data_IF_331510333026
#
_entry.id   IF_331510333026
#
_cell.length_a   1.000
_cell.length_b   1.000
_cell.length_c   1.000
_cell.angle_alpha   90.00
_cell.angle_beta   90.00
_cell.angle_gamma   90.00
#
_symmetry.space_group_name_H-M   'P 1'
#
loop_
_entity.id
_entity.type
_entity.pdbx_description
1 polymer ?
#
# COMPACT_ATOMS: atom_id res chain seq x y z
N UNK A 1 -35.77 -25.27 3.36
CA UNK A 1 -34.26 -24.82 3.36
C UNK A 1 -33.93 -24.51 2.09
N UNK A 2 -33.54 -23.14 1.57
CA UNK A 2 -33.37 -22.70 0.45
C UNK A 2 -31.32 -23.46 0.22
N UNK A 3 -31.40 -24.32 -0.34
CA UNK A 3 -30.65 -25.38 -0.49
C UNK A 3 -29.65 -24.62 -1.65
N UNK A 4 -28.48 -25.24 -0.83
CA UNK A 4 -27.44 -24.81 -1.94
C UNK A 4 -27.62 -25.02 -3.58
N UNK A 5 -28.21 -25.97 -4.25
CA UNK A 5 -28.52 -26.67 -5.30
C UNK A 5 -29.67 -25.14 -6.07
N UNK A 6 -30.34 -24.45 -5.24
CA UNK A 6 -31.40 -23.69 -5.80
C UNK A 6 -30.48 -22.46 -6.42
N UNK A 7 -29.72 -22.02 -5.90
CA UNK A 7 -28.67 -20.88 -5.65
C UNK A 7 -28.24 -21.36 -7.72
N UNK A 8 -27.53 -22.13 -7.12
CA UNK A 8 -26.85 -22.96 -8.44
C UNK A 8 -27.55 -23.20 -9.52
N UNK A 9 -28.94 -23.65 -9.87
CA UNK A 9 -29.82 -23.36 -10.48
C UNK A 9 -29.91 -22.05 -11.59
N UNK A 10 -30.22 -20.78 -10.34
CA UNK A 10 -30.08 -19.51 -10.30
C UNK A 10 -29.20 -18.74 -11.12
N UNK A 11 -28.34 -19.62 -10.95
CA UNK A 11 -26.76 -19.09 -11.42
C UNK A 11 -26.64 -19.23 -12.67
N UNK A 12 -27.22 -20.66 -12.85
CA UNK A 12 -27.02 -21.56 -14.28
C UNK A 12 -28.03 -20.56 -15.59
N UNK A 13 -29.45 -20.25 -15.50
CA UNK A 13 -30.03 -19.41 -15.50
C UNK A 13 -29.67 -18.03 -16.29
N UNK A 14 -29.15 -17.66 -15.15
CA UNK A 14 -28.36 -16.21 -15.37
C UNK A 14 -26.69 -16.08 -15.88
N UNK A 15 -26.21 -17.17 -16.08
CA UNK A 15 -25.33 -17.68 -17.22
C UNK A 15 -26.01 -17.60 -18.09
N UNK A 16 -26.67 -18.23 -18.63
CA UNK A 16 -26.98 -18.64 -19.84
C UNK A 16 -27.67 -17.14 -20.82
N UNK A 17 -28.63 -16.15 -19.48
CA UNK A 17 -29.15 -14.92 -20.12
C UNK A 17 -28.23 -13.57 -20.66
N UNK A 18 -27.15 -13.73 -19.53
CA UNK A 18 -25.90 -12.71 -19.37
C UNK A 18 -25.00 -13.33 -20.15
N UNK A 19 -24.97 -14.79 -20.08
CA UNK A 19 -23.00 -15.45 -20.23
C UNK A 19 -22.53 -14.50 -19.66
N UNK A 20 -21.23 -16.44 -18.95
CA UNK A 20 -20.69 -16.32 -18.28
C UNK A 20 -19.12 -15.43 -18.33
N UNK A 21 -19.04 -14.64 -19.17
CA UNK A 21 -18.09 -13.25 -19.70
C UNK A 21 -18.56 -12.30 -18.98
N UNK A 22 -19.77 -12.09 -18.79
CA UNK A 22 -20.48 -10.90 -18.23
C UNK A 22 -20.67 -10.75 -16.98
N UNK A 23 -20.45 -12.28 -16.00
CA UNK A 23 -20.45 -11.72 -14.32
C UNK A 23 -19.00 -11.61 -13.83
N UNK A 24 -17.89 -11.80 -14.27
CA UNK A 24 -16.72 -11.38 -14.17
C UNK A 24 -16.39 -9.89 -14.80
N UNK A 25 -16.47 -9.73 -15.92
CA UNK A 25 -16.49 -8.80 -16.48
C UNK A 25 -17.05 -7.32 -15.11
N UNK A 26 -18.12 -7.58 -14.84
CA UNK A 26 -19.45 -6.33 -13.97
C UNK A 26 -18.43 -6.58 -12.58
N UNK A 27 -17.88 -7.66 -12.01
CA UNK A 27 -17.37 -8.02 -10.61
C UNK A 27 -16.33 -7.01 -11.11
N UNK A 28 -14.99 -6.91 -11.90
CA UNK A 28 -13.74 -6.42 -11.79
C UNK A 28 -14.54 -4.47 -12.28
N UNK A 29 -14.85 -4.62 -12.88
CA UNK A 29 -15.50 -3.34 -12.88
C UNK A 29 -16.34 -2.02 -11.54
N UNK A 30 -16.95 -2.68 -10.88
CA UNK A 30 -17.79 -2.91 -9.63
C UNK A 30 -16.41 -2.79 -8.38
N UNK A 31 -15.22 -3.48 -8.30
CA UNK A 31 -14.24 -4.12 -7.86
C UNK A 31 -13.30 -2.85 -8.15
N UNK A 32 -13.00 -2.12 -9.13
CA UNK A 32 -12.50 -0.72 -9.16
C UNK A 32 -12.85 -0.27 -8.83
N UNK A 33 -14.38 0.06 -9.57
CA UNK A 33 -15.19 1.38 -8.63
C UNK A 33 -15.15 1.28 -7.13
N UNK A 34 -15.51 0.57 -6.52
CA UNK A 34 -15.21 0.33 -4.78
C UNK A 34 -14.15 0.40 -4.45
N UNK A 35 -13.01 0.25 -5.17
CA UNK A 35 -11.46 0.11 -4.25
C UNK A 35 -11.29 1.73 -4.79
N UNK A 36 -11.73 2.59 -5.78
CA UNK A 36 -11.57 3.47 -5.93
C UNK A 36 -12.48 4.85 -5.21
N UNK A 37 -13.80 4.36 -4.90
CA UNK A 37 -14.48 4.60 -3.94
C UNK A 37 -13.88 4.87 -2.49
N UNK A 38 -13.59 3.74 -2.20
CA UNK A 38 -12.87 3.64 -0.61
C UNK A 38 -11.55 4.53 -0.65
N UNK A 39 -10.73 4.42 -1.63
CA UNK A 39 -9.84 5.73 -1.94
C UNK A 39 -9.71 7.49 -1.41
N UNK A 40 -11.41 7.48 -1.80
CA UNK A 40 -11.58 8.53 -2.26
C UNK A 40 -12.24 9.09 -0.40
N UNK A 41 -12.88 7.77 -0.10
CA UNK A 41 -13.85 8.04 0.91
C UNK A 41 -12.55 7.59 2.20
N UNK A 42 -11.73 7.50 2.40
CA UNK A 42 -10.51 7.50 3.39
C UNK A 42 -10.03 8.54 3.06
N UNK A 43 -9.81 9.89 3.90
CA UNK A 43 -9.12 10.66 4.18
C UNK A 43 -8.30 10.75 5.05
N UNK A 44 -6.88 9.97 3.88
CA UNK A 44 -5.73 9.60 5.00
C UNK A 44 -5.44 8.25 5.14
N UNK A 45 -5.03 7.02 4.58
CA UNK A 45 -3.08 7.04 5.09
C UNK A 45 -2.24 7.32 3.95
N UNK A 46 -1.88 8.39 3.75
CA UNK A 46 -0.51 8.32 2.50
C UNK A 46 0.43 7.78 3.15
N UNK A 47 0.56 7.04 4.63
CA UNK A 47 1.37 5.99 5.21
C UNK A 47 1.86 4.53 3.88
N UNK A 48 0.76 3.81 3.89
CA UNK A 48 1.03 2.68 2.92
C UNK A 48 1.87 2.68 1.52
N UNK A 49 2.01 3.85 1.01
CA UNK A 49 2.66 3.99 -0.66
C UNK A 49 3.89 4.63 0.12
N UNK A 50 3.46 5.96 0.98
CA UNK A 50 4.78 7.11 1.16
C UNK A 50 5.89 6.33 1.90
N UNK A 51 5.72 5.43 3.03
CA UNK A 51 6.16 4.46 4.00
C UNK A 51 7.33 3.71 3.48
N UNK A 52 6.69 3.15 2.33
CA UNK A 52 7.94 2.65 1.29
C UNK A 52 9.36 3.80 0.71
N UNK A 53 8.78 4.60 0.76
CA UNK A 53 9.57 5.70 -0.81
C UNK A 53 10.45 6.35 0.51
N UNK A 54 10.09 6.55 1.85
CA UNK A 54 10.20 7.63 3.30
C UNK A 54 11.59 6.65 4.18
N UNK A 55 11.52 5.45 3.81
CA UNK A 55 12.41 4.35 4.14
C UNK A 55 13.47 4.08 3.24
N UNK A 56 13.25 4.23 2.20
CA UNK A 56 14.21 3.78 1.05
C UNK A 56 15.23 5.94 0.70
N UNK A 57 14.31 6.72 1.24
CA UNK A 57 15.24 8.27 1.46
C UNK A 57 15.87 8.09 2.70
N UNK A 58 15.14 7.55 3.56
CA UNK A 58 16.17 7.53 5.25
C UNK A 58 17.63 6.79 5.16
N UNK A 59 17.54 5.42 3.76
CA UNK A 59 18.43 4.51 4.25
C UNK A 59 19.86 4.97 3.06
N UNK A 60 19.47 5.91 2.01
CA UNK A 60 19.87 6.32 0.68
C UNK A 60 20.86 7.95 2.08
N UNK A 61 20.27 8.35 2.58
CA UNK A 61 20.57 9.68 3.47
C UNK A 61 21.78 9.30 4.24
N UNK A 62 21.56 7.83 4.98
CA UNK A 62 22.18 7.68 6.00
C UNK A 62 23.22 6.88 5.47
N UNK A 63 23.47 6.03 4.17
CA UNK A 63 24.31 5.37 3.53
C UNK A 63 25.43 6.71 3.04
N UNK A 64 25.14 7.89 2.43
CA UNK A 64 25.80 8.81 2.05
C UNK A 64 26.62 9.84 3.42
N UNK A 65 25.72 9.55 4.28
CA UNK A 65 26.34 10.15 5.54
C UNK A 65 27.54 9.00 6.35
N UNK A 66 27.47 8.04 5.71
CA UNK A 66 28.06 6.76 6.39
C UNK A 66 27.41 6.04 7.70
N UNK A 67 26.25 6.28 7.85
CA UNK A 67 25.41 5.81 8.99
C UNK A 67 25.11 4.54 8.93
N UNK A 68 25.32 3.71 10.11
CA UNK A 68 25.37 2.39 9.86
C UNK A 68 23.66 1.69 10.22
N UNK A 69 23.26 1.26 9.10
CA UNK A 69 21.05 0.86 9.07
C UNK A 69 21.30 -0.65 9.54
N UNK A 70 21.81 -0.84 10.04
CA UNK A 70 21.81 -2.26 10.16
C UNK A 70 21.06 -2.87 11.60
N UNK A 71 20.02 -3.23 11.73
CA UNK A 71 19.26 -3.37 13.20
C UNK A 71 18.69 -2.33 13.89
N UNK A 72 18.68 -0.97 13.05
CA UNK A 72 18.01 0.13 13.92
C UNK A 72 16.57 0.71 13.55
N UNK A 73 15.81 0.78 14.29
CA UNK A 73 14.56 1.62 13.84
C UNK A 73 14.30 2.52 13.34
N UNK A 74 13.06 3.19 12.53
CA UNK A 74 12.83 4.33 11.88
C UNK A 74 13.63 5.92 12.41
N UNK A 75 13.30 5.71 13.73
CA UNK A 75 13.26 6.89 14.64
C UNK A 75 14.54 6.92 15.26
N UNK A 76 15.77 5.39 15.68
CA UNK A 76 17.07 6.29 15.51
C UNK A 76 17.55 6.23 14.32
N UNK A 77 17.38 5.74 13.05
CA UNK A 77 17.89 5.76 12.14
C UNK A 77 18.04 7.63 11.59
N UNK A 78 16.90 8.06 12.04
CA UNK A 78 16.43 9.48 11.67
C UNK A 78 17.24 10.38 12.79
N UNK A 79 17.46 10.04 13.80
CA UNK A 79 18.49 10.35 14.78
C UNK A 79 19.87 10.53 14.67
N UNK A 80 20.47 8.95 14.45
CA UNK A 80 21.70 8.87 13.87
C UNK A 80 21.70 10.01 13.07
N UNK A 81 21.06 9.94 11.74
CA UNK A 81 21.44 10.99 10.67
C UNK A 81 21.34 12.76 11.30
N UNK A 82 20.28 13.21 11.86
CA UNK A 82 21.00 14.30 12.35
C UNK A 82 21.49 14.79 13.31
N UNK A 83 22.07 13.20 13.97
CA UNK A 83 23.83 13.34 15.11
C UNK A 83 24.73 14.28 13.98
N UNK A 84 25.18 12.78 12.98
CA UNK A 84 26.23 12.79 12.43
C UNK A 84 26.18 13.89 11.48
N UNK A 85 25.13 14.72 10.98
CA UNK A 85 24.96 15.15 9.99
C UNK A 85 25.24 16.90 11.20
N UNK A 86 24.93 17.31 12.08
CA UNK A 86 25.42 18.09 12.99
C UNK A 86 26.40 17.92 13.27
N UNK A 87 27.55 17.36 13.28
CA UNK A 87 28.93 16.78 13.80
C UNK A 87 29.82 17.29 12.44
N UNK A 88 28.97 16.83 11.26
CA UNK A 88 29.76 17.26 9.91
C UNK A 88 29.52 19.05 9.49
N UNK A 89 28.69 19.72 9.99
CA UNK A 89 28.48 20.87 9.87
C UNK A 89 29.27 21.52 10.85
N UNK A 90 29.35 21.01 12.46
CA UNK A 90 29.58 21.99 13.40
C UNK A 90 31.58 21.74 13.30
N UNK A 91 32.22 20.75 12.27
CA UNK A 91 33.51 21.22 12.42
C UNK A 91 34.21 21.61 11.09
N UNK A 92 33.35 22.71 10.74
CA UNK A 92 33.71 23.19 9.24
C UNK A 92 33.16 24.67 9.39
N UNK A 93 33.16 24.88 10.64
CA UNK A 93 32.94 26.58 11.20
C UNK A 93 34.22 27.07 11.94
#
# INVERSE_FOLDING_TARGET
MLGGLEIIVVFFIALLLFGPKKIPEIARTLGEAVREFRKASNPIPVEAKTVRKDDELLTKVAKELGVEVEGKGREELAKAIIEKARRKIGEKS
#
